data_IF_522016763265
#
_entry.id   IF_522016763265
#
_cell.length_a   1.000
_cell.length_b   1.000
_cell.length_c   1.000
_cell.angle_alpha   90.00
_cell.angle_beta   90.00
_cell.angle_gamma   90.00
#
_symmetry.space_group_name_H-M   'P 1'
#
loop_
_entity.id
_entity.type
_entity.pdbx_description
1 polymer ?
#
# COMPACT_ATOMS: atom_id res chain seq x y z
N UNK A 1 -15.27 -82.60 18.95
CA UNK A 1 -14.45 -82.97 17.45
C UNK A 1 -13.89 -82.11 17.07
N UNK A 2 -12.36 -81.79 16.46
CA UNK A 2 -12.42 -80.92 15.39
C UNK A 2 -12.85 -79.61 14.83
N UNK A 3 -12.36 -78.69 14.78
CA UNK A 3 -11.35 -77.78 14.32
C UNK A 3 -11.00 -77.96 12.89
N UNK A 4 -11.55 -76.58 12.39
CA UNK A 4 -10.50 -76.22 11.17
C UNK A 4 -10.99 -74.84 11.06
N UNK A 5 -10.29 -73.12 11.65
CA UNK A 5 -9.19 -72.51 10.93
C UNK A 5 -9.29 -72.53 9.96
N UNK A 6 -9.01 -70.93 9.73
CA UNK A 6 -8.89 -70.00 8.30
C UNK A 6 -9.83 -69.06 7.62
N UNK A 7 -9.74 -67.63 7.51
CA UNK A 7 -8.42 -66.51 7.55
C UNK A 7 -9.08 -66.12 6.57
N UNK A 8 -9.11 -64.56 7.22
CA UNK A 8 -9.33 -62.89 6.33
C UNK A 8 -10.75 -62.95 5.76
N UNK A 9 -11.07 -61.49 6.38
CA UNK A 9 -11.12 -60.31 5.70
C UNK A 9 -11.75 -59.15 6.43
N UNK A 10 -10.44 -58.45 7.52
CA UNK A 10 -11.02 -57.31 7.95
C UNK A 10 -10.81 -56.23 6.77
N UNK A 11 -12.07 -55.93 6.57
CA UNK A 11 -12.89 -54.59 5.63
C UNK A 11 -12.44 -53.33 6.60
N UNK A 12 -11.64 -52.93 6.44
CA UNK A 12 -10.97 -51.54 6.54
C UNK A 12 -11.89 -50.23 5.24
N UNK A 13 -12.98 -50.20 5.75
CA UNK A 13 -13.79 -49.13 5.52
C UNK A 13 -12.68 -47.81 5.52
N UNK A 14 -11.84 -47.59 5.24
CA UNK A 14 -11.12 -46.21 4.81
C UNK A 14 -12.66 -45.48 4.04
N UNK A 15 -13.03 -44.80 4.30
CA UNK A 15 -14.04 -43.57 4.11
C UNK A 15 -12.94 -42.55 3.89
N UNK A 16 -12.56 -42.43 2.59
CA UNK A 16 -11.64 -41.65 2.14
C UNK A 16 -13.26 -40.18 1.63
N UNK A 17 -13.11 -39.96 3.13
CA UNK A 17 -13.94 -37.94 2.48
C UNK A 17 -12.92 -37.24 1.70
N UNK A 18 -12.98 -37.95 0.57
CA UNK A 18 -12.51 -36.80 -0.95
C UNK A 18 -13.77 -35.69 -0.37
N UNK A 19 -13.42 -34.65 0.49
CA UNK A 19 -13.79 -33.13 -0.10
C UNK A 19 -13.05 -32.81 -0.91
N UNK A 20 -14.30 -33.14 -1.79
CA UNK A 20 -13.89 -32.48 -3.23
C UNK A 20 -14.62 -30.78 -2.60
N UNK A 21 -13.11 -29.97 -2.33
CA UNK A 21 -13.43 -28.67 -2.45
C UNK A 21 -14.09 -28.28 -3.56
N UNK A 22 -15.32 -28.07 -4.04
CA UNK A 22 -15.58 -27.49 -4.89
C UNK A 22 -14.35 -25.94 -5.46
N UNK A 23 -13.56 -26.32 -5.75
CA UNK A 23 -12.77 -25.32 -6.51
C UNK A 23 -13.53 -25.56 -7.79
N UNK A 24 -15.21 -25.05 -8.23
CA UNK A 24 -15.53 -24.88 -9.31
C UNK A 24 -15.10 -23.03 -9.58
N UNK A 25 -13.77 -22.85 -9.90
CA UNK A 25 -14.23 -21.39 -10.35
C UNK A 25 -14.93 -21.52 -12.00
N UNK A 26 -15.76 -21.41 -11.84
CA UNK A 26 -16.80 -21.01 -12.54
C UNK A 26 -16.41 -18.84 -12.39
N UNK A 27 -15.22 -18.78 -12.16
CA UNK A 27 -14.74 -17.01 -12.93
C UNK A 27 -15.27 -17.07 -13.72
N UNK A 28 -16.33 -16.01 -13.75
CA UNK A 28 -17.37 -15.74 -14.77
C UNK A 28 -16.34 -14.34 -15.67
N UNK A 29 -16.04 -14.61 -17.18
CA UNK A 29 -15.01 -13.95 -17.42
C UNK A 29 -15.17 -12.34 -16.81
N UNK A 30 -13.64 -12.12 -16.23
CA UNK A 30 -13.19 -10.74 -15.34
C UNK A 30 -13.75 -9.43 -16.45
N UNK A 31 -15.03 -9.02 -16.73
CA UNK A 31 -15.06 -7.76 -16.97
C UNK A 31 -14.23 -6.64 -16.74
N UNK A 32 -13.29 -5.85 -17.74
CA UNK A 32 -12.52 -4.76 -17.26
C UNK A 32 -13.63 -3.35 -16.72
N UNK A 33 -13.13 -2.72 -15.98
CA UNK A 33 -13.93 -1.73 -15.26
C UNK A 33 -12.70 -0.49 -15.74
N UNK A 34 -13.37 0.79 -16.02
CA UNK A 34 -12.78 2.04 -16.32
C UNK A 34 -13.03 2.89 -15.12
N UNK A 35 -11.62 3.37 -14.29
CA UNK A 35 -11.66 4.38 -13.42
C UNK A 35 -11.00 5.68 -14.02
N UNK A 36 -11.41 6.51 -13.54
CA UNK A 36 -10.56 8.13 -14.03
C UNK A 36 -9.81 8.62 -12.47
N UNK A 37 -8.83 8.67 -12.00
CA UNK A 37 -7.96 9.19 -10.87
C UNK A 37 -7.71 10.84 -11.25
N UNK A 38 -8.17 11.50 -10.79
CA UNK A 38 -7.65 12.78 -11.06
C UNK A 38 -6.15 13.64 -10.90
N UNK A 39 -6.15 13.78 -11.73
CA UNK A 39 -4.49 14.60 -11.89
C UNK A 39 -4.88 15.97 -11.53
N UNK A 40 -5.83 16.77 -11.61
CA UNK A 40 -6.03 18.20 -11.87
C UNK A 40 -6.65 18.20 -10.56
N UNK A 41 -6.58 19.35 -9.85
CA UNK A 41 -7.32 20.10 -8.76
C UNK A 41 -8.37 20.89 -9.80
N UNK A 42 -9.60 20.23 -9.75
CA UNK A 42 -11.13 20.87 -10.29
C UNK A 42 -10.61 22.79 -10.97
N UNK A 43 -9.85 22.52 -11.68
CA UNK A 43 -9.82 24.58 -12.38
C UNK A 43 -10.73 24.08 -13.58
N UNK A 44 -12.14 24.26 -13.87
CA UNK A 44 -12.79 24.32 -14.32
C UNK A 44 -13.94 25.57 -14.17
N UNK A 45 -13.80 26.41 -14.80
CA UNK A 45 -15.00 28.07 -14.84
C UNK A 45 -16.30 27.56 -15.42
N UNK A 46 -16.27 26.67 -15.76
CA UNK A 46 -17.35 26.25 -16.92
C UNK A 46 -18.49 25.54 -16.19
N UNK A 47 -18.10 24.85 -15.14
CA UNK A 47 -19.21 23.36 -14.80
C UNK A 47 -19.89 24.30 -13.60
N UNK A 48 -21.49 23.82 -13.81
CA UNK A 48 -22.44 24.47 -12.40
C UNK A 48 -21.80 23.78 -11.01
N UNK A 49 -21.13 24.64 -10.52
CA UNK A 49 -20.54 24.69 -9.03
C UNK A 49 -21.52 23.30 -8.45
N UNK A 50 -21.67 22.01 -8.35
CA UNK A 50 -22.38 21.03 -7.15
C UNK A 50 -22.53 22.09 -5.99
N UNK A 51 -23.63 22.07 -5.19
CA UNK A 51 -23.33 22.72 -3.74
C UNK A 51 -22.37 21.50 -2.49
N UNK A 52 -22.57 20.93 -3.14
CA UNK A 52 -21.79 19.47 -2.49
C UNK A 52 -21.20 19.05 -3.45
N UNK A 53 -20.31 18.50 -3.91
CA UNK A 53 -19.05 17.91 -4.46
C UNK A 53 -18.86 17.13 -4.22
N UNK A 54 -18.45 16.16 -5.00
CA UNK A 54 -17.54 14.80 -4.49
C UNK A 54 -15.96 15.17 -3.56
N UNK A 55 -15.75 16.57 -4.43
CA UNK A 55 -14.21 17.03 -4.22
C UNK A 55 -14.41 17.28 -2.54
N UNK A 56 -15.04 17.65 -2.20
CA UNK A 56 -14.93 17.64 -0.77
C UNK A 56 -14.97 17.28 0.28
N UNK A 57 -14.95 16.06 0.20
CA UNK A 57 -14.73 14.68 1.17
C UNK A 57 -13.38 14.64 0.80
N UNK A 58 -12.40 15.01 -0.06
CA UNK A 58 -10.63 15.35 0.40
C UNK A 58 -10.37 16.89 0.51
N UNK A 59 -11.14 17.90 1.29
CA UNK A 59 -10.76 18.42 1.63
C UNK A 59 -9.93 19.24 3.14
N UNK A 60 -10.14 18.18 4.14
CA UNK A 60 -9.72 18.13 5.29
C UNK A 60 -10.70 18.81 6.11
N UNK A 61 -11.77 19.54 5.52
CA UNK A 61 -12.90 20.28 6.06
C UNK A 61 -14.07 19.78 6.68
N UNK A 62 -14.35 19.00 7.80
CA UNK A 62 -15.51 18.25 8.09
C UNK A 62 -16.85 19.53 8.35
N UNK A 63 -16.87 20.48 7.82
CA UNK A 63 -17.97 21.27 7.90
C UNK A 63 -18.29 21.30 6.39
N UNK A 64 -17.76 20.63 4.92
CA UNK A 64 -18.15 20.61 4.23
C UNK A 64 -18.60 19.24 3.75
N UNK A 65 -19.10 19.05 2.94
CA UNK A 65 -19.73 17.92 2.51
C UNK A 65 -20.13 17.26 0.97
N UNK A 66 -20.19 16.01 0.79
CA UNK A 66 -20.75 15.53 -0.72
C UNK A 66 -21.85 15.12 -0.37
N UNK A 67 -23.19 15.49 -1.57
CA UNK A 67 -24.50 14.55 -1.61
C UNK A 67 -24.06 13.68 -2.09
N UNK A 68 -23.78 12.64 -2.08
CA UNK A 68 -23.47 11.46 -2.75
C UNK A 68 -25.51 10.29 -3.15
N UNK A 69 -26.47 11.23 -2.78
CA UNK A 69 -27.91 10.35 -3.17
C UNK A 69 -28.49 11.42 -2.40
N UNK A 70 -29.52 10.41 -2.28
CA UNK A 70 -30.85 10.37 -1.88
C UNK A 70 -31.46 9.01 -0.69
N UNK A 71 -31.66 9.03 0.40
CA UNK A 71 -32.08 8.12 0.75
C UNK A 71 -33.77 7.66 0.18
N UNK A 72 -34.38 8.39 -0.17
CA UNK A 72 -35.84 7.91 -0.39
C UNK A 72 -35.64 6.87 -2.30
N UNK A 73 -34.26 7.29 -2.72
CA UNK A 73 -34.49 7.57 -3.82
C UNK A 73 -33.62 5.72 -3.97
N UNK A 74 -32.77 5.88 -3.02
CA UNK A 74 -31.77 4.67 -2.77
C UNK A 74 -30.83 4.12 -3.88
N UNK A 75 -30.00 4.98 -4.48
CA UNK A 75 -29.21 5.21 -5.25
C UNK A 75 -28.43 5.70 -5.19
N UNK A 76 -27.65 5.80 -3.63
CA UNK A 76 -26.32 6.40 -3.85
C UNK A 76 -24.92 6.31 -4.58
N UNK A 77 -24.60 7.21 -5.06
CA UNK A 77 -23.12 7.10 -5.87
C UNK A 77 -21.97 6.69 -5.33
N UNK A 78 -21.13 5.90 -5.55
CA UNK A 78 -20.18 5.28 -4.87
C UNK A 78 -18.63 6.10 -4.88
N UNK A 79 -17.77 5.99 -4.79
CA UNK A 79 -16.58 6.66 -4.99
C UNK A 79 -15.11 5.32 -4.88
N UNK A 80 -14.31 6.08 -5.65
CA UNK A 80 -13.01 5.38 -5.50
C UNK A 80 -11.95 5.96 -5.26
N UNK A 81 -10.70 5.39 -4.61
CA UNK A 81 -9.52 6.18 -4.12
C UNK A 81 -8.35 5.00 -4.81
N UNK A 82 -7.49 5.33 -5.09
CA UNK A 82 -6.05 4.95 -5.37
C UNK A 82 -5.52 4.36 -3.98
N UNK A 83 -5.08 2.68 -3.31
CA UNK A 83 -4.70 2.33 -2.31
C UNK A 83 -3.47 2.66 -2.08
N UNK A 84 -2.93 3.29 -1.11
CA UNK A 84 -1.46 3.60 -0.56
C UNK A 84 -0.61 1.86 -0.49
N UNK A 85 0.68 1.80 -0.65
CA UNK A 85 1.46 0.73 -0.95
C UNK A 85 1.58 -0.22 0.55
N UNK A 86 1.06 0.20 1.19
CA UNK A 86 1.25 -0.39 3.05
C UNK A 86 0.56 -1.61 3.46
N UNK A 87 1.12 -2.58 4.07
CA UNK A 87 0.58 -3.78 4.20
C UNK A 87 -0.65 -3.97 5.33
N UNK A 88 -0.83 -2.64 6.17
CA UNK A 88 -2.34 -2.69 6.42
C UNK A 88 -2.95 -1.26 5.85
N UNK A 89 -3.88 -1.28 5.33
CA UNK A 89 -4.69 0.14 4.82
C UNK A 89 -5.83 0.37 5.93
N UNK A 90 -6.02 1.60 5.85
CA UNK A 90 -7.26 1.73 7.02
C UNK A 90 -8.14 2.59 5.86
N UNK A 91 -9.47 2.81 6.15
CA UNK A 91 -10.47 3.71 5.33
C UNK A 91 -11.00 4.32 6.59
N UNK A 92 -10.73 5.63 6.57
CA UNK A 92 -11.05 6.69 7.33
C UNK A 92 -12.10 7.36 6.49
N UNK A 93 -13.43 7.83 7.34
CA UNK A 93 -14.66 8.08 7.12
C UNK A 93 -15.05 8.82 8.20
N UNK A 94 -15.61 10.02 7.49
CA UNK A 94 -16.36 10.91 8.57
C UNK A 94 -18.23 10.76 7.85
N UNK A 95 -18.90 10.37 8.24
CA UNK A 95 -20.07 9.69 7.81
C UNK A 95 -21.23 10.95 7.58
N UNK A 96 -22.33 11.64 7.25
CA UNK A 96 -22.93 12.78 7.16
C UNK A 96 -22.42 14.00 6.97
N UNK A 97 -22.98 15.53 7.61
CA UNK A 97 -22.89 16.37 7.38
C UNK A 97 -22.33 16.55 8.22
N UNK A 98 -21.03 16.99 8.93
CA UNK A 98 -20.00 17.27 9.96
C UNK A 98 -20.08 18.87 10.47
N UNK A 99 -20.75 19.48 9.36
CA UNK A 99 -20.77 21.52 9.90
C UNK A 99 -21.44 21.35 11.11
N UNK A 100 -22.39 20.32 12.05
CA UNK A 100 -23.04 20.47 13.01
C UNK A 100 -23.87 19.37 13.78
N UNK A 101 -23.75 18.81 14.32
CA UNK A 101 -24.51 17.38 15.38
C UNK A 101 -26.03 17.80 14.81
N UNK A 102 -26.45 18.47 15.05
CA UNK A 102 -27.90 18.81 14.42
C UNK A 102 -28.00 18.68 13.12
N UNK A 103 -26.79 18.95 12.24
CA UNK A 103 -27.54 18.55 10.63
C UNK A 103 -26.85 16.98 10.79
N UNK A 104 -25.65 16.48 11.09
CA UNK A 104 -25.47 15.35 10.55
C UNK A 104 -26.82 14.52 11.19
N UNK A 105 -27.43 14.43 11.78
CA UNK A 105 -28.80 13.68 12.65
C UNK A 105 -30.27 14.44 11.59
N UNK A 106 -30.26 15.38 10.97
CA UNK A 106 -30.96 15.67 10.41
C UNK A 106 -30.54 15.77 8.44
N UNK A 107 -29.63 14.87 8.62
CA UNK A 107 -29.41 14.52 6.83
C UNK A 107 -29.23 12.86 7.15
N UNK A 108 -29.23 11.99 5.81
CA UNK A 108 -29.44 10.39 5.62
C UNK A 108 -27.81 10.87 5.75
N UNK A 109 -27.26 9.25 6.05
CA UNK A 109 -25.89 9.31 6.22
C UNK A 109 -25.70 7.97 5.97
N UNK A 110 -24.34 7.03 5.76
CA UNK A 110 -24.09 6.05 5.36
C UNK A 110 -24.19 5.28 6.65
N UNK A 111 -24.71 3.67 6.27
CA UNK A 111 -24.59 2.70 7.39
C UNK A 111 -23.78 1.58 7.20
N UNK A 112 -23.93 1.16 6.16
CA UNK A 112 -23.26 0.21 5.47
C UNK A 112 -22.31 0.27 4.53
N UNK A 113 -21.15 0.24 4.08
CA UNK A 113 -20.33 0.53 2.98
C UNK A 113 -20.08 -1.16 2.36
N UNK A 114 -20.08 -1.47 0.80
CA UNK A 114 -19.37 -2.38 0.21
C UNK A 114 -18.05 -2.10 -0.44
N UNK A 115 -16.90 -2.51 0.14
CA UNK A 115 -15.52 -2.07 -0.42
C UNK A 115 -14.98 -3.35 -1.35
N UNK A 116 -14.71 -2.56 -2.54
CA UNK A 116 -14.30 -3.52 -3.69
C UNK A 116 -12.95 -3.15 -3.69
N UNK A 117 -11.95 -4.47 -4.01
CA UNK A 117 -10.43 -3.52 -4.50
C UNK A 117 -10.35 -4.19 -5.72
N UNK A 118 -9.99 -3.75 -7.26
CA UNK A 118 -9.72 -3.47 -8.03
C UNK A 118 -7.85 -3.34 -8.37
N UNK A 119 -7.26 -4.31 -8.95
CA UNK A 119 -6.04 -4.29 -9.96
C UNK A 119 -5.80 -3.24 -11.32
N UNK A 120 -5.53 -2.84 -10.86
CA UNK A 120 -5.82 -1.65 -12.29
C UNK A 120 -4.42 -1.63 -13.51
N UNK A 121 -4.54 -1.07 -14.34
CA UNK A 121 -3.20 -0.62 -15.48
C UNK A 121 -3.89 0.57 -15.76
N UNK A 122 -2.59 1.08 -16.23
CA UNK A 122 -2.76 2.82 -17.19
C UNK A 122 -1.99 2.69 -18.87
N UNK A 123 -3.27 2.02 -19.58
CA UNK A 123 -2.29 2.39 -20.85
C UNK A 123 -2.36 3.28 -21.21
N UNK A 124 -0.76 3.53 -22.02
CA UNK A 124 -0.69 4.70 -23.23
C UNK A 124 -2.32 4.70 -23.30
N UNK A 125 -2.01 6.33 -23.72
CA UNK A 125 -3.20 7.37 -24.54
C UNK A 125 -4.64 7.29 -23.69
N UNK A 126 -4.71 6.46 -22.30
CA UNK A 126 -5.78 6.66 -21.58
C UNK A 126 -5.64 8.07 -20.56
N UNK A 127 -5.94 9.05 -21.44
CA UNK A 127 -5.87 10.47 -20.78
C UNK A 127 -6.65 11.25 -21.27
N UNK A 128 -7.57 11.34 -20.10
CA UNK A 128 -8.31 12.78 -20.43
C UNK A 128 -8.19 14.34 -19.81
N UNK A 129 -8.47 15.33 -20.42
CA UNK A 129 -7.76 16.71 -20.17
C UNK A 129 -7.74 16.92 -18.67
N UNK A 130 -8.92 16.23 -17.91
CA UNK A 130 -8.67 16.40 -16.50
C UNK A 130 -8.18 15.05 -15.08
N UNK A 131 -7.76 13.88 -16.09
CA UNK A 131 -7.71 12.77 -15.44
C UNK A 131 -7.24 11.42 -16.21
N UNK A 132 -6.24 11.08 -15.53
CA UNK A 132 -5.48 9.86 -16.06
C UNK A 132 -6.63 8.61 -16.21
N UNK A 133 -7.21 7.56 -17.11
CA UNK A 133 -7.48 6.49 -17.15
C UNK A 133 -7.43 5.35 -16.78
N UNK A 134 -8.13 4.40 -15.91
CA UNK A 134 -7.19 3.41 -15.89
C UNK A 134 -8.30 2.18 -15.88
N UNK A 135 -7.96 1.35 -16.42
CA UNK A 135 -8.55 0.03 -16.37
C UNK A 135 -8.12 -1.22 -15.28
N UNK A 136 -9.22 -2.15 -14.86
CA UNK A 136 -9.24 -2.87 -13.55
C UNK A 136 -10.02 -3.84 -13.99
N UNK A 137 -9.67 -5.15 -13.01
CA UNK A 137 -10.35 -6.26 -12.92
C UNK A 137 -10.07 -6.10 -11.47
N UNK A 138 -11.66 -6.87 -11.09
CA UNK A 138 -12.22 -6.62 -9.41
C UNK A 138 -11.19 -7.86 -8.61
N UNK A 139 -10.94 -7.82 -7.66
CA UNK A 139 -10.23 -8.77 -6.88
C UNK A 139 -11.63 -9.87 -6.65
N UNK A 140 -11.79 -10.67 -6.36
CA UNK A 140 -12.77 -11.58 -5.95
C UNK A 140 -13.57 -11.45 -4.78
N UNK A 141 -13.24 -10.93 -3.77
CA UNK A 141 -13.42 -10.68 -2.10
C UNK A 141 -13.67 -9.44 -1.93
N UNK A 142 -14.70 -9.38 -1.35
CA UNK A 142 -15.60 -7.63 -1.07
C UNK A 142 -15.65 -7.79 0.68
N UNK A 143 -15.17 -6.57 1.22
CA UNK A 143 -15.61 -6.36 2.80
C UNK A 143 -16.91 -5.56 3.04
N UNK A 144 -17.57 -6.06 3.67
CA UNK A 144 -18.85 -5.03 3.81
C UNK A 144 -18.33 -5.02 5.20
N UNK A 145 -18.80 -2.99 5.73
CA UNK A 145 -18.25 -2.87 6.92
C UNK A 145 -20.00 -2.30 7.58
N UNK A 146 -20.36 -2.09 8.47
CA UNK A 146 -20.97 -1.05 8.92
C UNK A 146 -20.39 -0.29 10.05
N UNK A 147 -21.22 0.78 9.74
CA UNK A 147 -20.76 2.04 10.46
C UNK A 147 -21.46 2.21 11.55
N UNK A 148 -20.41 3.10 13.03
CA UNK A 148 -21.18 3.47 13.86
C UNK A 148 -22.27 4.65 13.53
N UNK A 149 -23.23 4.92 14.17
CA UNK A 149 -24.33 6.18 13.86
C UNK A 149 -23.19 6.99 14.89
N UNK A 150 -21.88 7.67 14.64
CA UNK A 150 -21.23 8.56 15.37
C UNK A 150 -20.74 9.67 15.00
N UNK A 151 -20.85 11.09 15.44
CA UNK A 151 -20.75 12.37 14.68
C UNK A 151 -18.72 12.44 15.27
N UNK A 152 -18.41 12.34 14.03
CA UNK A 152 -17.10 12.10 13.90
C UNK A 152 -16.35 11.22 13.29
N UNK A 153 -14.97 11.19 13.02
CA UNK A 153 -14.57 10.11 12.33
C UNK A 153 -14.40 8.59 12.68
N UNK A 154 -14.42 8.01 11.89
CA UNK A 154 -14.36 6.48 11.94
C UNK A 154 -13.28 5.77 11.21
N UNK A 155 -12.10 4.78 11.43
CA UNK A 155 -11.43 4.25 11.21
C UNK A 155 -11.26 3.21 10.95
N UNK A 156 -11.24 2.06 9.67
CA UNK A 156 -11.96 0.69 9.60
C UNK A 156 -10.32 0.54 8.84
N UNK A 157 -10.19 -0.93 9.37
CA UNK A 157 -8.98 -1.65 9.08
C UNK A 157 -9.40 -2.21 7.57
N UNK A 158 -8.66 -2.04 6.31
CA UNK A 158 -9.52 -3.06 5.38
C UNK A 158 -8.95 -4.56 5.24
N UNK A 159 -9.62 -5.39 5.34
CA UNK A 159 -9.36 -7.06 5.13
C UNK A 159 -8.97 -7.17 3.89
N UNK A 160 -7.76 -6.69 3.34
CA UNK A 160 -6.92 -7.44 2.14
C UNK A 160 -5.93 -7.91 2.53
N UNK A 161 -4.96 -9.14 2.11
CA UNK A 161 -3.85 -9.63 2.20
C UNK A 161 -2.88 -9.16 0.83
N UNK A 162 -2.05 -7.91 1.52
CA UNK A 162 -1.22 -7.52 0.40
C UNK A 162 -0.58 -8.28 -0.50
N UNK A 163 0.37 -9.65 0.10
CA UNK A 163 0.61 -10.84 -1.00
C UNK A 163 -0.28 -10.71 -1.78
N UNK A 164 -1.82 -11.26 -1.35
CA UNK A 164 -2.39 -11.87 -2.20
C UNK A 164 -3.01 -10.49 -3.05
N UNK A 165 -3.22 -9.53 -3.09
CA UNK A 165 -3.53 -8.27 -3.89
C UNK A 165 -2.57 -8.34 -4.96
N UNK A 166 -1.16 -8.43 -4.22
CA UNK A 166 -0.15 -8.20 -5.15
C UNK A 166 -0.05 -9.28 -6.03
N UNK A 167 -0.30 -10.16 -6.18
CA UNK A 167 -0.11 -11.72 -7.16
C UNK A 167 -1.36 -11.60 -7.72
N UNK A 168 -2.27 -11.07 -7.15
CA UNK A 168 -3.75 -10.71 -8.34
C UNK A 168 -3.41 -9.19 -9.35
N UNK A 169 -2.62 -8.56 -8.66
CA UNK A 169 -1.88 -7.13 -9.66
C UNK A 169 -1.33 -7.98 -10.43
N UNK A 170 -0.32 -8.94 -10.32
CA UNK A 170 0.70 -9.53 -11.10
C UNK A 170 -0.29 -9.96 -12.49
N UNK A 171 -0.97 -11.18 -11.84
CA UNK A 171 -1.90 -11.56 -12.80
C UNK A 171 -3.04 -10.96 -14.16
N UNK A 172 -3.47 -9.79 -13.38
CA UNK A 172 -4.03 -8.62 -13.94
C UNK A 172 -3.12 -7.80 -15.47
N UNK A 173 -1.75 -7.49 -14.60
CA UNK A 173 -0.79 -6.92 -15.51
C UNK A 173 -0.97 -7.91 -16.59
N UNK A 174 -0.47 -9.39 -16.51
CA UNK A 174 0.07 -9.93 -17.67
C UNK A 174 -1.54 -10.22 -18.42
N UNK A 175 -2.62 -9.99 -17.90
CA UNK A 175 -3.81 -10.13 -18.96
C UNK A 175 -3.88 -8.76 -19.49
N UNK A 176 -3.35 -7.61 -19.04
CA UNK A 176 -3.59 -6.41 -20.02
C UNK A 176 -2.91 -6.38 -21.06
N UNK A 177 -1.78 -6.95 -20.95
CA UNK A 177 -0.66 -6.98 -21.98
C UNK A 177 -0.79 -7.34 -23.21
N UNK A 178 -2.06 -8.39 -23.52
CA UNK A 178 -2.74 -9.18 -24.49
C UNK A 178 -4.05 -8.58 -24.71
N UNK A 179 -4.27 -7.44 -23.77
CA UNK A 179 -5.96 -7.08 -24.24
C UNK A 179 -5.57 -5.31 -24.64
N UNK A 180 -4.55 -5.04 -24.19
CA UNK A 180 -4.16 -3.21 -24.55
C UNK A 180 -3.14 -3.54 -25.41
N UNK A 181 -3.09 -2.46 -25.87
CA UNK A 181 -1.65 -1.55 -27.14
C UNK A 181 -0.86 -1.46 -25.43
N UNK A 182 0.61 -2.21 -25.73
CA UNK A 182 1.59 -1.44 -25.12
C UNK A 182 2.26 -0.12 -25.85
N UNK A 183 2.47 0.67 -24.94
CA UNK A 183 3.20 0.37 -23.19
C UNK A 183 2.15 0.50 -22.41
N UNK A 184 2.08 -0.15 -21.17
CA UNK A 184 1.30 -0.07 -20.06
C UNK A 184 2.50 1.24 -19.38
N UNK A 185 1.84 2.44 -18.67
CA UNK A 185 2.78 3.21 -18.02
C UNK A 185 2.67 3.25 -16.60
N UNK A 186 1.51 2.41 -15.84
CA UNK A 186 1.32 2.90 -14.36
C UNK A 186 0.57 1.30 -14.03
N UNK A 187 0.51 1.34 -13.11
CA UNK A 187 -0.48 0.22 -12.50
C UNK A 187 -0.74 0.08 -11.19
N UNK A 188 -1.50 0.22 -10.62
CA UNK A 188 -2.06 0.44 -8.95
C UNK A 188 -3.42 -0.32 -8.35
N UNK A 189 -3.43 -0.22 -7.21
CA UNK A 189 -4.74 -0.80 -6.41
C UNK A 189 -5.72 0.34 -6.26
N UNK A 190 -7.00 0.35 -6.71
CA UNK A 190 -8.26 0.75 -6.50
C UNK A 190 -8.92 0.71 -5.56
N UNK A 191 -9.44 1.10 -4.48
CA UNK A 191 -10.49 0.92 -3.68
C UNK A 191 -11.67 1.47 -4.01
N UNK A 192 -12.70 0.83 -3.96
CA UNK A 192 -13.98 1.35 -4.65
C UNK A 192 -14.99 0.63 -3.55
N UNK A 193 -15.48 2.34 -3.26
CA UNK A 193 -16.41 2.43 -1.54
C UNK A 193 -17.86 2.62 -2.44
N UNK A 194 -18.83 1.38 -2.31
CA UNK A 194 -20.47 1.82 -2.68
C UNK A 194 -20.92 1.62 -1.55
N UNK A 195 -21.89 2.59 -1.24
CA UNK A 195 -22.79 2.41 -0.05
C UNK A 195 -23.82 1.56 -0.38
N UNK A 196 -24.15 0.23 0.95
CA UNK A 196 -25.11 -0.45 0.66
C UNK A 196 -25.89 -0.78 1.68
N UNK A 197 -25.75 0.37 2.65
CA UNK A 197 -27.31 0.90 3.55
C UNK A 197 -27.04 2.06 3.52
N UNK A 198 -28.08 3.01 3.96
CA UNK A 198 -27.96 3.93 4.64
C UNK A 198 -29.05 4.69 5.92
N UNK A 199 -28.91 5.42 6.77
CA UNK A 199 -29.78 6.04 7.66
C UNK A 199 -29.98 6.77 7.42
N UNK A 200 -31.60 7.14 7.77
CA UNK A 200 -32.84 8.13 7.43
C UNK A 200 -32.01 9.54 8.19
N UNK A 201 -31.99 10.54 7.45
CA UNK A 201 -32.30 12.06 8.53
C UNK A 201 -33.64 11.94 9.33
N UNK A 202 -33.59 13.20 10.17
CA UNK A 202 -34.75 13.61 10.85
C UNK A 202 -35.63 14.74 9.54
N UNK A 203 -35.06 15.33 8.90
CA UNK A 203 -35.42 16.46 8.19
C UNK A 203 -35.38 16.40 6.07
N UNK A 204 -33.24 15.72 6.38
CA UNK A 204 -33.31 15.81 5.06
C UNK A 204 -33.19 14.56 4.23
N UNK A 205 -33.27 13.84 3.14
CA UNK A 205 -33.30 12.71 2.52
C UNK A 205 -31.68 12.65 1.99
N UNK A 206 -30.99 14.22 1.69
CA UNK A 206 -29.82 13.68 1.08
C UNK A 206 -28.47 12.77 2.27
N UNK A 207 -28.01 12.13 1.63
CA UNK A 207 -26.85 11.20 1.80
C UNK A 207 -25.75 11.81 2.08
N UNK A 208 -25.26 12.21 3.07
CA UNK A 208 -23.97 13.13 3.28
C UNK A 208 -22.89 12.44 3.57
N UNK A 209 -21.52 12.50 2.95
CA UNK A 209 -20.32 12.57 3.30
C UNK A 209 -19.15 13.18 3.52
N UNK A 210 -18.58 13.88 5.03
CA UNK A 210 -17.82 14.65 5.01
C UNK A 210 -16.61 14.71 5.04
N UNK A 211 -16.24 13.93 4.69
CA UNK A 211 -14.20 12.76 4.58
C UNK A 211 -14.27 11.95 4.30
N UNK A 212 -13.40 11.49 3.52
CA UNK A 212 -12.96 10.22 3.04
C UNK A 212 -11.43 10.01 2.49
N UNK A 213 -10.84 9.24 3.55
CA UNK A 213 -9.79 9.39 3.07
C UNK A 213 -8.63 7.91 3.39
N UNK A 214 -7.56 7.29 2.65
CA UNK A 214 -7.06 6.29 3.27
C UNK A 214 -5.64 6.61 3.90
N UNK A 215 -5.38 5.69 4.80
CA UNK A 215 -3.71 5.94 5.67
C UNK A 215 -3.83 4.48 5.39
N UNK A 216 -2.13 4.09 5.65
CA UNK A 216 -1.36 2.70 5.92
C UNK A 216 -0.78 2.78 7.57
N UNK A 217 -0.20 1.75 7.46
CA UNK A 217 0.85 1.80 8.83
C UNK A 217 2.05 2.70 8.25
N UNK A 218 2.75 3.36 8.34
CA UNK A 218 4.04 3.69 8.72
C UNK A 218 4.69 2.70 8.01
N UNK A 219 5.71 3.17 6.88
CA UNK A 219 6.83 2.37 6.33
C UNK A 219 8.07 2.42 7.84
N UNK A 220 8.56 1.22 8.48
CA UNK A 220 9.03 1.17 9.40
C UNK A 220 10.11 0.22 8.70
N UNK A 221 11.47 0.90 8.85
CA UNK A 221 12.31 -0.48 8.77
C UNK A 221 13.26 -0.76 10.51
N UNK A 222 13.27 -1.83 11.04
CA UNK A 222 14.17 -2.37 11.83
C UNK A 222 15.06 -2.90 11.90
N UNK A 223 15.99 -2.71 13.28
CA UNK A 223 17.20 -2.56 13.30
C UNK A 223 17.01 -3.60 14.72
N UNK A 224 17.57 -4.71 14.63
CA UNK A 224 18.20 -5.64 16.07
C UNK A 224 19.63 -4.75 16.66
N UNK A 225 18.86 -4.72 18.00
CA UNK A 225 19.70 -4.31 19.07
C UNK A 225 21.31 -4.78 18.97
N UNK A 226 22.14 -4.27 18.41
CA UNK A 226 23.81 -5.15 18.44
C UNK A 226 24.11 -5.87 19.93
N UNK A 227 24.99 -6.78 19.81
CA UNK A 227 24.66 -7.97 20.85
C UNK A 227 26.03 -6.86 22.37
N UNK A 228 26.71 -6.05 20.93
CA UNK A 228 28.13 -5.27 21.62
C UNK A 228 27.84 -3.57 21.02
N UNK A 229 27.64 -2.47 21.70
CA UNK A 229 27.96 -1.34 21.28
C UNK A 229 28.91 -1.07 20.23
N UNK A 230 28.55 -0.48 18.71
CA UNK A 230 29.40 0.36 17.90
C UNK A 230 29.50 1.17 18.09
N UNK A 231 30.93 1.46 18.31
CA UNK A 231 31.47 2.99 18.47
C UNK A 231 32.49 3.93 16.81
N UNK A 232 32.00 2.85 15.96
CA UNK A 232 32.92 3.31 14.89
C UNK A 232 32.40 2.64 13.66
N UNK A 233 32.10 3.43 12.38
CA UNK A 233 31.98 2.65 10.78
C UNK A 233 33.21 3.27 10.15
N UNK A 234 33.37 2.45 9.13
CA UNK A 234 34.43 2.78 8.59
C UNK A 234 34.36 1.89 7.09
N UNK A 235 35.00 2.60 5.82
CA UNK A 235 35.35 1.88 5.19
C UNK A 235 37.13 1.12 5.10
N UNK A 236 37.52 0.13 4.49
CA UNK A 236 38.82 -0.36 4.90
C UNK A 236 39.09 0.31 3.83
N UNK A 237 40.59 -0.17 3.73
CA UNK A 237 41.85 0.90 3.21
C UNK A 237 41.81 0.08 1.56
N UNK A 238 40.99 -0.94 1.03
CA UNK A 238 41.08 -1.87 0.04
C UNK A 238 39.72 -0.97 -0.61
N UNK A 239 38.84 -0.63 0.16
CA UNK A 239 37.48 0.28 -0.17
C UNK A 239 36.58 -0.80 -0.74
N UNK A 240 36.26 -1.99 -0.04
CA UNK A 240 35.69 -2.93 -0.38
C UNK A 240 34.81 -3.63 0.52
N UNK A 241 35.28 -3.20 1.82
CA UNK A 241 34.26 -3.53 3.06
C UNK A 241 34.05 -2.42 3.96
N UNK A 242 32.99 -2.70 4.22
CA UNK A 242 32.54 -1.88 5.51
C UNK A 242 32.37 -2.33 7.06
N UNK A 243 33.32 -2.04 7.60
CA UNK A 243 33.71 -2.72 9.35
C UNK A 243 33.16 -1.64 10.36
N UNK A 244 32.84 -2.04 11.37
CA UNK A 244 32.34 -1.94 12.66
C UNK A 244 33.29 -1.98 13.41
N UNK A 245 33.96 -0.64 14.25
CA UNK A 245 34.12 -1.33 16.15
C UNK A 245 33.60 -1.62 16.82
N UNK A 246 33.46 -2.22 17.77
CA UNK A 246 32.81 -2.53 18.50
C UNK A 246 33.54 -1.55 19.81
N UNK A 247 32.78 -1.76 21.54
CA UNK A 247 33.60 -1.19 21.98
C UNK A 247 34.95 -1.66 22.91
N UNK A 248 35.09 -3.11 22.57
CA UNK A 248 36.66 -3.30 22.63
C UNK A 248 37.40 -3.07 21.71
N UNK A 249 37.44 -2.03 20.47
CA UNK A 249 37.80 -1.90 19.44
C UNK A 249 38.09 -3.46 18.57
N UNK A 250 37.32 -4.38 18.62
CA UNK A 250 37.21 -4.91 17.77
C UNK A 250 36.63 -4.93 16.78
N UNK A 251 37.63 -5.23 15.59
CA UNK A 251 37.17 -4.41 13.97
C UNK A 251 36.20 -5.77 13.31
N UNK A 252 34.71 -5.28 13.21
CA UNK A 252 33.80 -6.53 12.70
C UNK A 252 33.37 -6.12 11.09
N UNK A 253 33.38 -7.11 10.19
CA UNK A 253 33.42 -7.25 8.87
C UNK A 253 31.53 -7.32 8.81
N UNK A 254 30.99 -5.87 8.66
CA UNK A 254 29.66 -5.20 7.97
C UNK A 254 28.97 -5.78 6.88
N UNK A 255 29.68 -5.27 5.52
CA UNK A 255 29.61 -5.65 4.47
C UNK A 255 31.15 -5.94 4.08
N UNK A 256 30.96 -6.76 2.74
CA UNK A 256 32.38 -6.73 1.49
C UNK A 256 31.53 -7.39 0.48
N UNK A 257 32.37 -6.29 -0.75
CA UNK A 257 32.17 -6.94 -1.92
C UNK A 257 33.03 -6.28 -2.45
N UNK A 258 34.44 -7.22 -2.91
CA UNK A 258 35.69 -7.26 -3.87
C UNK A 258 35.49 -6.83 -4.89
N UNK A 259 33.85 -6.98 -5.81
CA UNK A 259 34.00 -6.28 -7.36
C UNK A 259 33.49 -4.87 -7.03
N UNK A 260 33.52 -3.83 -5.90
CA UNK A 260 32.95 -2.85 -5.75
C UNK A 260 33.95 -2.06 -5.03
N UNK A 261 34.32 -0.26 -5.37
CA UNK A 261 34.70 0.54 -4.20
C UNK A 261 33.15 1.31 -3.70
N UNK A 262 33.70 1.24 -2.32
CA UNK A 262 32.48 1.71 -1.26
C UNK A 262 32.87 2.64 -0.78
N UNK A 263 31.93 3.70 -1.15
CA UNK A 263 32.20 4.83 -0.04
C UNK A 263 31.23 5.27 0.94
N UNK A 264 31.62 5.32 2.16
CA UNK A 264 30.57 5.89 3.36
C UNK A 264 30.35 6.73 2.74
N UNK A 265 28.79 7.57 3.07
CA UNK A 265 27.82 8.65 2.63
C UNK A 265 27.58 9.00 4.16
N UNK A 266 27.26 8.00 5.36
CA UNK A 266 26.54 8.84 6.26
C UNK A 266 26.41 7.36 7.51
N UNK A 267 26.43 7.91 8.35
CA UNK A 267 26.23 6.91 9.45
C UNK A 267 24.98 7.42 10.50
N UNK A 268 24.11 6.60 11.31
CA UNK A 268 23.02 7.12 12.01
C UNK A 268 23.87 7.30 13.39
N UNK A 269 23.34 8.51 13.96
CA UNK A 269 23.72 8.43 15.46
C UNK A 269 23.92 7.30 16.37
N UNK A 270 23.02 6.60 16.47
CA UNK A 270 23.02 5.72 17.11
C UNK A 270 23.61 4.22 16.70
N UNK A 271 24.35 4.56 15.74
CA UNK A 271 25.55 3.68 14.79
C UNK A 271 24.53 1.88 14.37
N UNK A 272 23.52 1.65 14.24
CA UNK A 272 22.49 1.11 13.38
C UNK A 272 22.55 0.70 12.18
N UNK A 273 22.63 2.58 11.40
CA UNK A 273 22.42 1.99 9.95
C UNK A 273 23.89 3.16 9.31
N UNK A 274 23.91 2.77 7.78
CA UNK A 274 25.11 3.04 7.73
C UNK A 274 24.04 3.40 5.78
N UNK A 275 24.59 4.44 5.21
CA UNK A 275 24.16 5.08 3.92
C UNK A 275 25.68 5.02 3.20
N UNK A 276 26.00 3.59 2.15
CA UNK A 276 26.92 3.77 1.08
C UNK A 276 26.72 3.41 0.31
N UNK A 277 27.54 3.95 -1.03
CA UNK A 277 27.55 4.14 -2.30
C UNK A 277 28.77 2.83 -2.52
N UNK A 278 27.76 2.07 -3.90
CA UNK A 278 28.77 1.38 -4.67
C UNK A 278 29.23 1.61 -5.68
N UNK A 279 30.08 1.04 -6.57
CA UNK A 279 30.36 1.35 -7.48
C UNK A 279 31.35 0.41 -8.10
N UNK A 280 31.36 -0.11 -9.42
CA UNK A 280 32.19 -1.83 -9.77
C UNK A 280 33.38 -0.83 -10.04
N UNK A 281 35.03 -1.95 -9.55
CA UNK A 281 36.09 -1.55 -9.51
C UNK A 281 36.67 -1.39 -10.50
N UNK A 282 36.11 -2.17 -11.46
CA UNK A 282 36.87 -2.22 -12.74
C UNK A 282 35.72 -1.77 -14.07
N UNK A 283 35.44 -0.70 -14.56
CA UNK A 283 35.17 -0.26 -15.80
C UNK A 283 35.92 0.39 -16.96
N UNK A 284 35.65 0.24 -17.98
CA UNK A 284 35.99 1.97 -19.05
C UNK A 284 34.64 2.08 -18.99
N UNK A 285 34.55 3.75 -18.72
CA UNK A 285 33.53 4.96 -19.36
C UNK A 285 33.07 5.41 -18.16
N UNK A 286 31.69 5.73 -18.08
CA UNK A 286 30.68 6.19 -16.98
C UNK A 286 30.05 4.93 -16.29
N UNK A 287 30.36 5.26 -14.70
CA UNK A 287 30.02 4.15 -13.84
C UNK A 287 28.52 4.37 -13.44
N UNK A 288 27.35 3.47 -13.41
CA UNK A 288 26.52 4.20 -12.35
C UNK A 288 26.71 3.64 -10.75
N UNK A 289 26.00 4.61 -9.87
CA UNK A 289 26.45 4.92 -8.54
C UNK A 289 25.23 4.43 -7.71
N UNK A 290 25.48 3.35 -6.84
CA UNK A 290 23.90 2.78 -6.23
C UNK A 290 24.28 3.03 -4.31
N UNK A 291 23.01 3.81 -4.00
CA UNK A 291 22.91 3.82 -2.76
C UNK A 291 22.18 2.86 -2.23
N UNK A 292 23.26 2.16 -0.97
CA UNK A 292 22.62 0.81 -0.43
C UNK A 292 22.55 1.66 1.52
N UNK A 293 21.57 1.28 2.12
CA UNK A 293 21.11 1.31 3.34
C UNK A 293 21.24 0.15 3.77
N UNK A 294 22.21 0.08 4.63
CA UNK A 294 23.07 -0.89 5.70
C UNK A 294 22.64 -1.30 6.76
N UNK A 295 21.46 -2.30 7.46
CA UNK A 295 21.58 -2.49 8.72
C UNK A 295 23.00 -2.92 9.47
N UNK A 296 23.71 -2.34 10.12
CA UNK A 296 24.97 -2.87 10.70
C UNK A 296 24.60 -3.80 11.85
N UNK A 297 23.53 -3.59 12.50
CA UNK A 297 23.71 -5.05 13.60
C UNK A 297 23.43 -6.16 12.94
N UNK A 298 22.09 -6.02 12.07
CA UNK A 298 22.27 -7.47 11.09
C UNK A 298 22.87 -7.54 9.89
N UNK A 299 24.09 -7.35 10.05
CA UNK A 299 25.00 -7.06 8.74
C UNK A 299 24.23 -7.28 7.33
N UNK A 300 22.95 -6.39 6.86
CA UNK A 300 22.59 -6.76 5.56
C UNK A 300 22.18 -5.37 5.34
N UNK A 301 22.31 -5.32 4.21
CA UNK A 301 21.74 -4.14 2.70
C UNK A 301 20.26 -4.48 3.00
N UNK A 302 19.24 -3.39 3.14
CA UNK A 302 18.02 -3.40 3.00
C UNK A 302 16.77 -2.74 1.95
N UNK A 303 17.82 -2.56 1.01
CA UNK A 303 17.25 -1.94 -0.18
C UNK A 303 16.43 -2.40 -0.42
N UNK A 304 16.11 -3.80 -0.62
CA UNK A 304 14.75 -4.66 -0.83
C UNK A 304 13.42 -4.40 -0.27
N UNK A 305 14.35 -4.35 1.18
CA UNK A 305 13.21 -4.22 2.31
C UNK A 305 12.43 -2.60 1.92
N UNK A 306 13.09 -1.33 1.86
CA UNK A 306 12.73 -0.08 0.95
C UNK A 306 11.51 -0.61 0.10
N UNK A 307 11.73 -0.74 -1.00
CA UNK A 307 10.71 -1.53 -2.59
C UNK A 307 9.72 -2.30 -1.59
N UNK A 308 9.81 -2.93 -0.85
CA UNK A 308 8.79 -4.11 -0.51
C UNK A 308 7.80 -3.04 0.61
N UNK A 309 8.63 -2.11 1.42
CA UNK A 309 7.67 -1.51 1.88
C UNK A 309 7.01 -0.39 1.57
N UNK A 310 7.88 0.24 1.05
CA UNK A 310 6.93 1.73 0.06
C UNK A 310 6.74 1.49 -1.13
N UNK A 311 6.82 0.49 -1.80
CA UNK A 311 6.77 0.12 -3.15
C UNK A 311 6.95 0.94 -4.68
N UNK A 312 7.69 2.32 -4.12
CA UNK A 312 8.01 3.29 -5.17
C UNK A 312 9.55 3.30 -5.24
N UNK A 313 10.02 2.88 -4.09
CA UNK A 313 11.62 3.31 -4.35
C UNK A 313 12.13 2.56 -5.70
N UNK A 314 13.23 3.02 -6.33
CA UNK A 314 14.38 2.57 -6.65
C UNK A 314 15.28 1.97 -6.57
N UNK A 315 15.88 0.60 -6.95
CA UNK A 315 16.91 0.32 -6.50
C UNK A 315 18.26 1.23 -6.77
N UNK A 316 18.66 2.06 -5.95
CA UNK A 316 20.03 2.54 -6.18
C UNK A 316 19.74 4.24 -6.11
N UNK A 317 18.64 4.69 -5.99
CA UNK A 317 18.43 5.99 -5.38
C UNK A 317 18.74 6.62 -4.55
N UNK A 318 19.27 8.20 -4.61
CA UNK A 318 19.74 8.85 -3.78
C UNK A 318 18.74 8.73 -1.87
N UNK A 319 20.00 8.46 -1.47
CA UNK A 319 19.46 8.05 0.03
C UNK A 319 20.16 9.63 0.93
N UNK A 320 19.44 9.88 2.23
CA UNK A 320 20.09 10.33 3.27
C UNK A 320 19.28 10.39 4.26
N UNK A 321 19.86 10.50 5.65
CA UNK A 321 19.21 10.97 6.67
C UNK A 321 18.63 11.87 6.96
N UNK A 322 17.61 11.96 7.31
CA UNK A 322 16.93 13.48 8.75
C UNK A 322 16.33 13.19 9.88
N UNK A 323 16.35 13.84 10.84
CA UNK A 323 15.73 13.70 12.09
C UNK A 323 14.14 14.48 11.88
N UNK A 324 13.20 13.73 12.02
CA UNK A 324 11.73 14.75 12.26
C UNK A 324 11.69 15.29 13.73
N UNK A 325 10.77 16.25 13.94
CA UNK A 325 10.41 17.00 14.73
C UNK A 325 10.27 16.48 16.09
N UNK A 326 9.86 15.02 15.54
CA UNK A 326 9.73 14.11 17.05
C UNK A 326 11.03 13.68 17.83
N UNK A 327 12.14 13.83 16.76
CA UNK A 327 13.42 12.72 16.88
C UNK A 327 13.52 11.95 16.17
N UNK A 328 12.76 11.57 15.79
CA UNK A 328 12.60 10.07 15.11
C UNK A 328 13.96 10.06 13.80
N UNK A 329 14.64 9.23 13.71
CA UNK A 329 15.61 9.27 12.66
C UNK A 329 14.83 8.52 11.08
N UNK A 330 14.61 9.03 10.30
CA UNK A 330 14.44 9.10 8.98
C UNK A 330 15.12 8.63 7.99
N UNK A 331 14.85 7.63 6.96
CA UNK A 331 15.74 7.69 5.85
C UNK A 331 14.90 8.79 4.83
N UNK A 332 15.36 9.42 3.83
CA UNK A 332 14.72 9.97 2.76
C UNK A 332 15.51 9.01 1.40
N UNK A 333 14.62 9.46 0.67
CA UNK A 333 14.98 8.89 -0.53
C UNK A 333 14.13 9.23 -1.74
N UNK A 334 14.61 9.32 -3.08
CA UNK A 334 14.37 9.74 -4.06
C UNK A 334 13.35 8.32 -4.82
N UNK A 335 12.42 8.80 -5.32
CA UNK A 335 11.30 7.85 -5.51
C UNK A 335 11.38 7.67 -7.46
N UNK A 336 10.42 6.79 -7.67
CA UNK A 336 10.52 6.44 -9.12
C UNK A 336 9.56 7.42 -9.92
N UNK A 337 9.16 8.73 -9.16
CA UNK A 337 8.34 9.91 -9.70
C UNK A 337 9.05 11.09 -8.96
N UNK A 338 10.54 10.83 -9.39
CA UNK A 338 11.47 11.85 -8.92
C UNK A 338 11.11 12.82 -7.73
N UNK A 339 10.38 12.08 -6.87
CA UNK A 339 10.28 13.15 -5.40
C UNK A 339 10.81 12.69 -4.25
N UNK A 340 10.73 13.23 -3.19
CA UNK A 340 10.94 12.63 -2.18
C UNK A 340 10.37 11.91 -1.02
N UNK A 341 10.46 11.12 -0.71
CA UNK A 341 9.90 10.29 0.24
C UNK A 341 10.14 9.55 1.57
N UNK A 342 10.00 9.55 2.74
CA UNK A 342 10.72 9.35 4.22
C UNK A 342 10.02 7.64 4.62
N UNK A 343 11.59 7.11 5.53
CA UNK A 343 10.90 6.04 5.74
C UNK A 343 11.31 5.90 7.32
N UNK A 344 10.64 5.81 8.45
CA UNK A 344 11.06 6.00 9.82
C UNK A 344 12.11 4.98 10.11
N UNK A 345 13.45 4.73 11.06
CA UNK A 345 14.76 3.90 11.07
C UNK A 345 14.01 3.59 12.42
N UNK A 346 13.94 2.44 12.93
CA UNK A 346 14.02 2.05 14.38
C UNK A 346 15.34 0.85 14.84
#
# INVERSE_FOLDING_TARGET
MNKLKHCYKVACLIVISICFANNGCAQSESKWESFALNVAAYDSEDMPVDRYPESNIYDGNIKTCWVCGSYKDNNPAGTYLRMPHNNKVYLNIFTGYGKSRELFYQNARPKKLRLSVYATVHPEGYVSEIADGYEGLKYPREQIVTLADNFGIQTIELDFSRDELNEFSKKVYRQARSYFEPPILDSCLILKIDIAESLPGTKYDDICISELFLSGEDCTLNSSTPLTPIKNVYINEAENSLLADDDQNQSIVIYHDPMSVLQLIDVSDNNKWAIVISMPAEIEGRTETYYQLVNIPDRKIVNNEIEECSGNYLSGSELFFETNTGGQLMLKYMANDDEYYSIVLK
#
